data_IF_540145587176
#
_entry.id   IF_540145587176
#
_cell.length_a   1.000
_cell.length_b   1.000
_cell.length_c   1.000
_cell.angle_alpha   90.00
_cell.angle_beta   90.00
_cell.angle_gamma   90.00
#
_symmetry.space_group_name_H-M   'P 1'
#
loop_
_entity.id
_entity.type
_entity.pdbx_description
1 polymer ?
#
# COMPACT_ATOMS: atom_id res chain seq x y z
N UNK A 1 -33.82 4.08 -20.90
CA UNK A 1 -32.45 3.62 -20.98
C UNK A 1 -31.60 4.58 -21.03
N UNK A 2 -31.09 4.77 -19.45
CA UNK A 2 -29.93 6.18 -19.50
C UNK A 2 -28.63 5.69 -19.68
N UNK A 3 -28.10 6.24 -20.58
CA UNK A 3 -26.41 6.03 -20.67
C UNK A 3 -25.90 6.74 -19.58
N UNK A 4 -24.98 6.02 -18.78
CA UNK A 4 -23.98 6.73 -18.08
C UNK A 4 -22.99 6.68 -18.62
N UNK A 5 -22.71 7.96 -18.87
CA UNK A 5 -21.14 8.10 -19.40
C UNK A 5 -20.16 8.51 -18.33
N UNK A 6 -19.20 7.24 -18.62
CA UNK A 6 -18.44 7.63 -17.78
C UNK A 6 -17.57 8.55 -17.35
N UNK A 7 -18.17 9.89 -16.89
CA UNK A 7 -16.95 10.77 -16.76
C UNK A 7 -15.55 10.41 -16.15
N UNK A 8 -14.02 10.11 -16.90
CA UNK A 8 -13.27 10.08 -16.13
C UNK A 8 -12.55 11.37 -15.57
N UNK A 9 -12.81 10.35 -13.70
CA UNK A 9 -12.25 11.67 -12.76
C UNK A 9 -10.93 11.90 -12.54
N UNK A 10 -10.33 12.94 -12.86
CA UNK A 10 -9.07 12.78 -12.48
C UNK A 10 -8.90 13.63 -11.08
N UNK A 11 -8.63 13.13 -10.02
CA UNK A 11 -8.27 13.88 -8.85
C UNK A 11 -6.86 14.36 -8.40
N UNK A 12 -6.96 15.54 -7.87
CA UNK A 12 -5.63 16.35 -7.47
C UNK A 12 -5.49 16.55 -6.01
N UNK A 13 -4.67 15.99 -5.59
CA UNK A 13 -4.36 16.48 -4.48
C UNK A 13 -3.29 17.73 -3.79
N UNK A 14 -3.79 18.52 -3.15
CA UNK A 14 -2.62 20.07 -3.10
C UNK A 14 -2.59 20.09 -1.71
N UNK A 15 -1.40 20.17 -1.05
CA UNK A 15 -1.09 20.55 0.26
C UNK A 15 -0.66 22.34 0.00
N UNK A 16 -1.37 22.24 1.65
CA UNK A 16 -1.50 24.11 1.53
C UNK A 16 -1.11 24.47 3.08
N UNK A 17 -0.69 25.49 3.67
CA UNK A 17 -0.60 26.17 4.86
C UNK A 17 -1.86 26.72 4.89
N UNK A 18 -2.57 26.62 6.25
CA UNK A 18 -4.45 27.57 5.81
C UNK A 18 -4.49 28.65 5.36
N UNK A 19 -3.57 29.38 5.55
CA UNK A 19 -3.18 30.95 5.30
C UNK A 19 -3.13 30.91 3.65
N UNK A 20 -3.19 29.86 2.91
CA UNK A 20 -2.95 29.56 1.44
C UNK A 20 -4.35 29.24 0.72
N UNK A 21 -5.01 28.89 1.68
CA UNK A 21 -6.09 27.97 1.14
C UNK A 21 -6.67 28.40 0.67
N UNK A 22 -7.44 30.35 0.59
CA UNK A 22 -8.26 31.02 0.26
C UNK A 22 -7.46 31.75 -0.87
N UNK A 23 -6.58 31.85 -1.26
CA UNK A 23 -5.50 32.17 -2.43
C UNK A 23 -5.70 31.27 -3.84
N UNK A 24 -5.41 29.59 -2.91
CA UNK A 24 -5.78 28.66 -3.85
C UNK A 24 -7.20 28.49 -4.79
N UNK A 25 -7.71 28.28 -3.78
CA UNK A 25 -9.60 28.03 -4.21
C UNK A 25 -9.83 29.65 -5.47
N UNK A 26 -9.52 30.65 -4.99
CA UNK A 26 -9.72 31.55 -5.54
C UNK A 26 -9.18 31.49 -7.35
N UNK A 27 -7.89 31.01 -7.38
CA UNK A 27 -7.15 30.76 -8.48
C UNK A 27 -8.06 29.42 -9.00
N UNK A 28 -7.95 28.37 -8.24
CA UNK A 28 -9.17 27.62 -9.44
C UNK A 28 -10.56 27.78 -9.79
N UNK A 29 -11.06 28.55 -8.99
CA UNK A 29 -12.21 29.09 -9.71
C UNK A 29 -12.50 30.32 -10.86
N UNK A 30 -11.22 30.69 -11.09
CA UNK A 30 -11.22 31.42 -12.46
C UNK A 30 -10.61 30.46 -13.76
N UNK A 31 -10.53 28.87 -12.99
CA UNK A 31 -10.42 28.60 -14.65
C UNK A 31 -11.76 27.71 -14.37
N UNK A 32 -12.58 27.39 -13.67
CA UNK A 32 -13.85 26.78 -13.85
C UNK A 32 -15.35 26.87 -12.33
N UNK A 33 -15.58 28.18 -12.60
CA UNK A 33 -16.77 28.66 -11.77
C UNK A 33 -17.64 27.81 -11.56
N UNK A 34 -18.17 27.04 -12.52
CA UNK A 34 -19.26 25.98 -12.29
C UNK A 34 -19.01 24.72 -11.89
N UNK A 35 -18.15 23.96 -11.21
CA UNK A 35 -17.77 22.71 -11.20
C UNK A 35 -17.02 22.18 -9.93
N UNK A 36 -17.05 23.10 -9.01
CA UNK A 36 -15.76 23.53 -7.58
C UNK A 36 -16.66 22.47 -6.74
N UNK A 37 -16.43 21.38 -6.21
CA UNK A 37 -16.85 20.82 -4.98
C UNK A 37 -15.64 20.61 -4.53
N UNK A 38 -15.83 21.03 -3.42
CA UNK A 38 -15.09 21.56 -1.92
C UNK A 38 -15.55 20.39 -1.12
N UNK A 39 -14.53 19.42 -1.13
CA UNK A 39 -15.07 18.04 0.33
C UNK A 39 -14.15 18.61 0.74
N UNK A 40 -14.90 19.15 2.85
CA UNK A 40 -13.74 18.77 3.46
C UNK A 40 -13.65 17.53 4.05
N UNK A 41 -12.08 17.22 4.16
CA UNK A 41 -11.47 16.35 4.29
C UNK A 41 -12.25 15.30 5.95
N UNK A 42 -13.37 15.03 5.35
CA UNK A 42 -14.12 13.64 6.33
C UNK A 42 -12.97 12.78 6.73
N UNK A 43 -12.83 13.07 8.47
CA UNK A 43 -11.70 12.35 9.03
C UNK A 43 -12.16 10.90 8.58
N UNK A 44 -11.22 10.17 8.13
CA UNK A 44 -11.23 8.69 8.33
C UNK A 44 -12.13 8.08 9.32
N UNK A 45 -12.95 7.56 8.98
CA UNK A 45 -14.24 7.12 10.40
C UNK A 45 -13.34 6.10 11.33
N UNK A 46 -12.79 6.31 12.41
CA UNK A 46 -11.89 5.73 13.10
C UNK A 46 -12.08 4.22 13.34
N UNK A 47 -11.33 3.35 12.99
CA UNK A 47 -11.21 2.42 12.80
C UNK A 47 -12.25 1.64 14.07
N UNK A 48 -13.20 0.39 13.51
CA UNK A 48 -14.38 0.44 14.44
C UNK A 48 -13.21 -0.85 15.69
N UNK A 49 -12.32 -1.01 15.35
CA UNK A 49 -11.47 -1.94 16.02
C UNK A 49 -10.76 -0.77 16.78
N UNK A 50 -10.90 -1.04 18.20
CA UNK A 50 -10.23 -0.32 19.25
C UNK A 50 -8.54 -0.27 18.88
N UNK A 51 -7.77 0.85 19.13
CA UNK A 51 -6.79 0.75 18.50
C UNK A 51 -5.77 -0.33 19.75
N UNK A 52 -6.05 -0.71 20.75
CA UNK A 52 -5.80 -1.95 21.57
C UNK A 52 -6.07 -3.09 20.81
N UNK A 53 -6.85 -3.27 20.34
CA UNK A 53 -7.48 -4.51 19.02
C UNK A 53 -6.17 -4.57 18.43
N UNK A 54 -6.08 -3.19 17.37
CA UNK A 54 -5.11 -3.60 16.53
C UNK A 54 -3.83 -3.68 16.98
N UNK A 55 -2.95 -3.08 17.83
CA UNK A 55 -2.26 -3.39 18.49
C UNK A 55 -1.95 -4.89 18.84
N UNK A 56 -3.37 -5.92 19.14
CA UNK A 56 -3.07 -7.38 19.76
C UNK A 56 -2.87 -7.59 18.39
N UNK A 57 -3.54 -7.84 16.94
CA UNK A 57 -3.54 -8.11 15.70
C UNK A 57 -2.12 -7.78 15.24
N UNK A 58 -1.28 -6.56 15.27
CA UNK A 58 -0.27 -6.44 14.68
C UNK A 58 0.62 -7.63 15.29
N UNK A 59 0.55 -7.70 16.67
CA UNK A 59 1.37 -8.53 17.51
C UNK A 59 0.85 -9.98 17.41
N UNK A 60 0.04 -10.27 17.09
CA UNK A 60 -0.54 -11.74 16.52
C UNK A 60 -0.12 -12.09 15.30
N UNK A 61 -0.10 -11.34 14.52
CA UNK A 61 0.31 -10.82 12.79
C UNK A 61 2.06 -11.33 13.09
N UNK A 62 2.62 -10.28 13.47
CA UNK A 62 4.36 -10.53 13.62
C UNK A 62 4.68 -11.63 13.90
N UNK A 63 4.18 -12.51 15.36
CA UNK A 63 4.74 -13.70 15.67
C UNK A 63 3.81 -14.64 14.35
N UNK A 64 3.22 -14.76 13.53
CA UNK A 64 2.65 -15.64 12.83
C UNK A 64 3.43 -15.94 11.51
N UNK A 65 4.49 -14.59 11.11
CA UNK A 65 5.15 -14.36 9.82
C UNK A 65 6.45 -14.26 10.22
N UNK A 66 6.48 -13.39 11.45
CA UNK A 66 8.32 -13.86 11.91
C UNK A 66 8.94 -15.03 11.41
N UNK A 67 10.40 -14.48 10.13
CA UNK A 67 11.10 -15.83 9.72
C UNK A 67 11.73 -16.18 11.09
N UNK A 68 12.11 -17.51 10.65
CA UNK A 68 13.26 -18.16 11.49
C UNK A 68 14.55 -17.55 10.95
N UNK A 69 15.58 -18.13 12.02
CA UNK A 69 16.84 -17.43 11.85
C UNK A 69 17.45 -17.99 10.70
N UNK A 70 17.10 -19.06 10.47
CA UNK A 70 17.66 -19.93 9.06
C UNK A 70 16.64 -19.04 7.75
N UNK A 71 15.78 -18.34 7.55
CA UNK A 71 14.79 -18.03 7.21
C UNK A 71 15.24 -16.59 5.95
N UNK A 72 16.58 -16.44 5.43
CA UNK A 72 17.03 -15.43 5.35
C UNK A 72 16.15 -14.53 3.71
N UNK A 73 15.80 -15.34 3.25
CA UNK A 73 14.39 -14.96 1.90
C UNK A 73 13.54 -14.49 2.24
N UNK A 74 12.63 -15.12 3.56
CA UNK A 74 11.88 -14.81 3.79
C UNK A 74 11.74 -13.07 4.72
N UNK A 75 12.88 -13.28 5.43
CA UNK A 75 13.29 -11.93 5.69
C UNK A 75 13.57 -11.05 5.15
N UNK A 76 14.05 -10.85 3.99
CA UNK A 76 14.36 -10.09 2.78
C UNK A 76 13.03 -9.62 2.33
N UNK A 77 12.41 -10.54 1.81
CA UNK A 77 10.46 -10.46 1.51
C UNK A 77 10.21 -9.93 2.07
N UNK A 78 9.69 -9.94 3.80
CA UNK A 78 9.19 -9.05 5.00
C UNK A 78 9.91 -7.63 4.95
N UNK A 79 11.08 -7.50 4.68
CA UNK A 79 11.98 -5.95 4.71
C UNK A 79 11.44 -5.33 3.81
N UNK A 80 11.33 -5.89 2.07
CA UNK A 80 10.59 -5.52 1.21
C UNK A 80 8.79 -5.02 0.98
N UNK A 81 8.09 -6.06 1.63
CA UNK A 81 7.05 -5.32 1.71
C UNK A 81 6.66 -4.32 2.79
N UNK A 82 6.87 -4.90 3.84
CA UNK A 82 6.91 -3.66 5.08
C UNK A 82 7.55 -2.47 4.89
N UNK A 83 8.49 -2.44 4.30
CA UNK A 83 8.92 -1.13 4.67
C UNK A 83 9.02 -0.01 3.21
N UNK A 84 7.99 -0.70 2.32
CA UNK A 84 7.81 0.00 1.03
C UNK A 84 8.57 -0.51 -0.25
N UNK A 85 9.38 -1.38 -0.28
CA UNK A 85 10.01 -1.55 -1.39
C UNK A 85 9.65 -1.55 -2.69
N UNK A 86 10.25 -1.77 -3.79
CA UNK A 86 9.91 -2.20 -5.17
C UNK A 86 10.98 -3.67 -5.91
N UNK A 87 10.25 -4.19 -6.88
CA UNK A 87 10.93 -5.05 -7.58
C UNK A 87 11.53 -4.61 -8.59
N UNK A 88 11.59 -3.25 -9.34
CA UNK A 88 12.17 -2.56 -10.29
C UNK A 88 13.42 -2.85 -10.99
N UNK A 89 14.33 -3.26 -9.55
CA UNK A 89 15.32 -3.57 -10.46
C UNK A 89 16.32 -4.68 -10.11
N UNK A 90 15.35 -5.98 -9.36
CA UNK A 90 15.50 -7.12 -8.99
C UNK A 90 15.06 -7.80 -10.61
N UNK A 91 14.13 -7.62 -11.26
CA UNK A 91 13.53 -8.83 -12.23
C UNK A 91 14.12 -7.92 -13.68
N UNK A 92 14.28 -7.59 -14.33
CA UNK A 92 15.14 -7.07 -15.51
C UNK A 92 13.53 -7.67 -16.72
N UNK A 93 12.40 -7.73 -16.09
CA UNK A 93 11.42 -8.39 -16.63
C UNK A 93 11.07 -9.77 -16.33
N UNK A 94 11.63 -10.33 -15.78
CA UNK A 94 11.30 -11.98 -14.92
C UNK A 94 11.19 -11.82 -13.37
N UNK A 95 10.11 -12.91 -13.25
CA UNK A 95 9.44 -13.36 -12.02
C UNK A 95 10.60 -13.72 -11.20
N UNK A 96 11.04 -13.04 -9.92
CA UNK A 96 11.97 -13.70 -8.80
C UNK A 96 11.20 -14.63 -8.35
N UNK A 97 11.56 -16.01 -8.98
CA UNK A 97 11.34 -17.26 -7.98
C UNK A 97 11.59 -17.19 -6.36
N UNK A 98 12.68 -17.18 -5.93
CA UNK A 98 12.66 -16.73 -4.55
C UNK A 98 12.06 -16.17 -3.66
N UNK A 99 11.89 -14.82 -4.29
CA UNK A 99 10.76 -13.76 -4.34
C UNK A 99 9.54 -14.35 -3.67
N UNK A 100 8.83 -14.86 -4.74
CA UNK A 100 7.45 -15.32 -5.04
C UNK A 100 7.34 -16.12 -4.12
N UNK A 101 8.11 -17.21 -3.50
CA UNK A 101 8.21 -18.43 -2.93
C UNK A 101 8.14 -17.49 -1.34
N UNK A 102 8.87 -16.94 -1.52
CA UNK A 102 8.99 -16.14 0.08
C UNK A 102 7.80 -15.26 0.87
N UNK A 103 7.44 -14.58 -0.55
CA UNK A 103 5.68 -13.53 -0.23
C UNK A 103 4.65 -14.49 -0.53
N UNK A 104 4.93 -15.88 -1.01
CA UNK A 104 3.93 -16.36 -1.14
C UNK A 104 3.90 -17.43 0.43
N UNK A 105 4.27 -17.74 1.17
CA UNK A 105 5.00 -18.24 2.23
C UNK A 105 4.76 -17.20 3.30
N UNK A 106 4.34 -16.67 3.03
CA UNK A 106 3.89 -15.03 3.85
C UNK A 106 2.75 -15.35 3.93
N UNK A 107 2.09 -14.90 2.67
CA UNK A 107 0.33 -14.90 2.40
C UNK A 107 -0.11 -16.44 3.21
N UNK A 108 0.28 -17.11 3.10
CA UNK A 108 -0.20 -18.83 3.74
C UNK A 108 -0.05 -18.63 5.33
N UNK A 109 0.70 -18.12 6.30
CA UNK A 109 1.59 -17.59 7.02
C UNK A 109 -0.09 -16.34 7.51
N UNK A 110 -0.65 -15.64 6.84
CA UNK A 110 -1.50 -14.33 6.87
C UNK A 110 -3.04 -15.06 6.57
N UNK A 111 -3.22 -16.05 6.06
CA UNK A 111 -4.64 -16.65 5.57
C UNK A 111 -5.37 -17.32 6.85
N UNK A 112 -4.36 -17.13 8.42
CA UNK A 112 -5.54 -17.16 9.26
C UNK A 112 -6.44 -16.11 10.00
N UNK A 113 -5.74 -15.12 9.39
CA UNK A 113 -6.47 -13.74 9.34
C UNK A 113 -7.16 -12.72 8.61
N UNK A 114 -7.54 -13.32 7.66
CA UNK A 114 -8.30 -12.97 7.07
C UNK A 114 -8.07 -14.36 5.46
N UNK A 115 -8.94 -15.12 5.65
CA UNK A 115 -9.59 -16.82 5.03
C UNK A 115 -10.40 -16.87 3.84
N UNK A 116 -11.07 -15.55 3.45
CA UNK A 116 -11.94 -15.12 2.29
C UNK A 116 -10.79 -14.54 1.55
N UNK A 117 -9.39 -13.76 2.23
CA UNK A 117 -9.16 -12.99 0.68
C UNK A 117 -8.49 -13.64 -0.37
N UNK A 118 -8.25 -13.15 -1.77
CA UNK A 118 -7.54 -13.50 -2.59
C UNK A 118 -5.83 -13.58 -2.41
N UNK A 119 -5.64 -12.46 -1.40
CA UNK A 119 -4.36 -12.46 -0.89
C UNK A 119 -4.31 -11.78 0.18
N UNK A 120 -3.94 -12.68 1.02
CA UNK A 120 -3.68 -12.41 2.61
C UNK A 120 -2.95 -11.40 3.12
N UNK A 121 -1.55 -11.13 2.14
CA UNK A 121 -0.67 -10.32 1.85
C UNK A 121 -1.67 -8.69 1.98
N UNK A 122 -2.40 -8.67 1.20
CA UNK A 122 -3.04 -7.50 1.37
C UNK A 122 -3.34 -6.40 2.47
N UNK A 123 -3.78 -7.48 3.13
CA UNK A 123 -3.67 -6.94 4.90
C UNK A 123 -2.25 -6.05 4.96
N UNK A 124 -1.34 -6.20 4.69
CA UNK A 124 -0.03 -5.85 4.92
C UNK A 124 0.32 -4.49 3.84
N UNK A 125 -0.06 -4.63 2.82
CA UNK A 125 0.82 -3.73 1.65
C UNK A 125 -0.06 -3.65 0.96
N UNK A 126 -1.05 -2.72 0.66
CA UNK A 126 -1.42 -2.61 -0.82
C UNK A 126 0.00 -2.53 -2.36
N UNK A 127 -0.22 -3.57 -2.96
CA UNK A 127 0.39 -3.84 -4.47
C UNK A 127 0.18 -3.22 -5.37
N UNK A 128 0.90 -2.43 -5.96
CA UNK A 128 0.98 -1.85 -7.23
C UNK A 128 1.53 -2.15 -8.59
N UNK A 129 0.93 -2.66 -9.42
CA UNK A 129 1.67 -3.47 -10.78
C UNK A 129 2.61 -1.59 -11.93
N UNK A 130 3.66 -1.52 -11.93
CA UNK A 130 4.20 -0.29 -12.19
C UNK A 130 4.75 -0.88 -13.69
N UNK A 131 4.38 0.13 -14.89
CA UNK A 131 4.98 0.29 -16.07
C UNK A 131 5.88 1.05 -16.37
N UNK A 132 7.14 0.72 -17.42
CA UNK A 132 7.85 2.16 -18.15
C UNK A 132 6.73 3.09 -18.29
N UNK A 133 7.22 4.25 -18.16
CA UNK A 133 6.56 5.30 -18.36
C UNK A 133 6.91 6.41 -19.27
N UNK A 134 8.25 5.78 -19.48
CA UNK A 134 9.17 6.68 -21.11
C UNK A 134 10.48 5.55 -21.65
N UNK A 135 10.57 5.71 -22.41
CA UNK A 135 11.73 5.29 -23.06
C UNK A 135 11.29 4.25 -24.11
N UNK A 136 12.18 3.25 -24.79
CA UNK A 136 12.09 1.92 -25.76
C UNK A 136 11.27 1.46 -25.15
N UNK A 137 11.37 0.94 -23.63
CA UNK A 137 10.51 -0.12 -23.22
C UNK A 137 8.65 0.25 -22.54
N UNK A 138 8.54 1.82 -23.22
CA UNK A 138 7.06 2.19 -22.40
C UNK A 138 5.88 1.51 -22.92
N UNK A 139 5.16 1.46 -21.38
CA UNK A 139 4.10 0.50 -21.74
C UNK A 139 4.93 -1.39 -20.98
N UNK A 140 6.14 -1.17 -21.29
CA UNK A 140 6.32 -2.75 -20.42
C UNK A 140 6.00 -2.64 -18.92
N UNK A 141 6.04 -3.76 -18.58
CA UNK A 141 5.96 -4.47 -17.02
C UNK A 141 7.18 -3.94 -16.48
N UNK A 142 7.33 -2.92 -15.28
CA UNK A 142 8.36 -2.86 -14.65
C UNK A 142 8.46 -3.75 -13.50
N UNK A 143 7.88 -4.24 -12.17
CA UNK A 143 7.60 -4.27 -11.18
C UNK A 143 6.49 -4.16 -11.00
N UNK A 144 6.75 -4.80 -9.23
CA UNK A 144 5.16 -4.51 -8.54
C UNK A 144 6.04 -3.82 -7.42
N UNK A 145 5.54 -2.48 -6.61
CA UNK A 145 5.52 -1.83 -6.16
C UNK A 145 4.82 -1.83 -4.47
N UNK A 146 5.80 -2.13 -3.37
CA UNK A 146 4.69 -2.37 -2.14
C UNK A 146 4.39 -1.22 -1.28
N UNK A 147 3.08 -0.92 -1.01
CA UNK A 147 2.54 0.25 -0.15
C UNK A 147 2.03 -0.34 1.24
N UNK A 148 3.01 -0.22 2.34
CA UNK A 148 2.48 -0.80 3.65
C UNK A 148 1.13 0.01 4.15
N UNK A 149 0.20 -0.95 4.65
CA UNK A 149 -1.07 -0.36 4.98
C UNK A 149 -0.32 -0.13 6.54
N UNK A 150 -1.21 0.54 7.49
CA UNK A 150 -1.22 1.10 8.23
C UNK A 150 -1.21 -0.25 9.54
N UNK A 151 -1.77 -1.21 9.29
CA UNK A 151 -1.41 -2.42 10.12
C UNK A 151 -0.06 -3.17 9.54
N UNK A 152 0.32 -2.78 8.43
CA UNK A 152 1.84 -3.19 7.88
C UNK A 152 2.89 -2.64 8.68
N UNK A 153 2.45 -1.32 8.94
CA UNK A 153 3.30 -0.59 9.43
C UNK A 153 3.46 -0.86 10.87
N UNK A 154 2.17 -1.32 11.72
CA UNK A 154 2.19 -1.60 13.26
C UNK A 154 2.84 -3.25 13.09
N UNK A 155 2.65 -3.94 12.02
CA UNK A 155 3.39 -5.10 12.24
C UNK A 155 4.93 -5.30 12.04
N UNK A 156 5.91 -4.20 11.37
CA UNK A 156 6.93 -4.08 10.77
C UNK A 156 7.76 -3.49 12.59
N UNK A 157 6.99 -2.44 12.87
CA UNK A 157 7.37 -2.04 14.39
C UNK A 157 7.69 -3.06 15.34
N UNK A 158 6.52 -4.07 15.71
CA UNK A 158 6.62 -5.13 16.59
C UNK A 158 7.34 -5.97 15.69
N UNK A 159 8.03 -6.46 14.78
CA UNK A 159 9.26 -7.25 14.18
C UNK A 159 10.36 -6.86 14.76
N UNK A 160 10.61 -5.70 14.25
CA UNK A 160 11.78 -4.88 14.86
C UNK A 160 12.25 -5.11 16.81
N UNK A 161 10.74 -4.86 16.77
CA UNK A 161 10.61 -4.82 18.86
C UNK A 161 10.98 -5.87 19.31
N UNK A 162 10.67 -7.22 18.30
CA UNK A 162 10.97 -8.39 18.54
C UNK A 162 12.44 -9.01 18.49
N UNK A 163 13.29 -8.50 17.90
CA UNK A 163 14.58 -8.70 17.25
C UNK A 163 14.43 -9.40 15.78
N UNK A 164 13.33 -9.66 15.17
CA UNK A 164 13.03 -10.37 14.13
C UNK A 164 13.26 -9.87 12.57
N UNK A 165 13.30 -8.71 12.36
CA UNK A 165 14.11 -7.56 11.23
C UNK A 165 14.85 -7.04 11.61
#
# INVERSE_FOLDING_TARGET
>A
MTILTEMAMVTVHIELSEDKLVDCLDAIRKFSPAKLRIFAEQPVPPSPMREAELQKLAHKIALAIAPRPEQQARRDALKLVLEGGDTFTSQEGEADPALRNATGAISKSLRRFDPVAQSPLDLLCERRREVFSRGPHKGNYKGMRYIPTALGQRVLRKLKELGML
#
